data_IF_848438458057
#
_entry.id   IF_848438458057
#
_cell.length_a   1.000
_cell.length_b   1.000
_cell.length_c   1.000
_cell.angle_alpha   90.00
_cell.angle_beta   90.00
_cell.angle_gamma   90.00
#
_symmetry.space_group_name_H-M   'P 1'
#
loop_
_entity.id
_entity.type
_entity.pdbx_description
1 polymer ?
#
# COMPACT_ATOMS: atom_id res chain seq x y z
N UNK A 1 -6.87 -12.95 -3.75
CA UNK A 1 -6.19 -12.07 -2.99
C UNK A 1 -5.55 -10.74 -4.09
N UNK A 2 -5.69 -9.52 -3.63
CA UNK A 2 -5.66 -8.19 -4.29
C UNK A 2 -4.39 -8.02 -3.73
N UNK A 3 -2.79 -7.36 -4.23
CA UNK A 3 -1.85 -6.87 -3.38
C UNK A 3 -2.22 -5.10 -3.73
N UNK A 4 -2.19 -3.80 -3.70
CA UNK A 4 -2.12 -2.60 -4.21
C UNK A 4 -0.41 -2.08 -4.54
N UNK A 5 0.42 -3.24 -4.57
CA UNK A 5 1.73 -2.21 -4.36
C UNK A 5 2.59 -3.71 -4.00
N UNK A 6 3.96 -3.83 -4.32
CA UNK A 6 5.29 -4.67 -4.35
C UNK A 6 6.01 -3.99 -3.77
N UNK A 7 6.55 -4.31 -2.26
CA UNK A 7 8.50 -3.59 -1.29
C UNK A 7 9.20 -3.94 -2.82
N UNK A 8 9.35 -4.78 -3.59
CA UNK A 8 10.24 -5.21 -4.33
C UNK A 8 9.90 -4.81 -5.99
N UNK A 9 11.50 -5.04 -6.57
CA UNK A 9 11.21 -4.08 -7.64
C UNK A 9 10.14 -4.51 -9.14
N UNK A 10 9.78 -5.94 -8.87
CA UNK A 10 8.78 -7.01 -9.54
C UNK A 10 7.60 -6.14 -9.47
N UNK A 11 7.46 -5.73 -11.18
CA UNK A 11 6.10 -5.10 -11.52
C UNK A 11 6.38 -3.44 -10.95
N UNK A 12 7.43 -3.04 -10.77
CA UNK A 12 8.16 -1.80 -10.31
C UNK A 12 8.31 -1.51 -8.96
N UNK A 13 6.52 -1.71 -8.19
CA UNK A 13 6.94 -1.83 -6.69
C UNK A 13 7.15 -0.22 -6.24
N UNK A 14 7.39 -0.23 -4.82
CA UNK A 14 7.50 1.13 -4.17
C UNK A 14 9.44 1.88 -4.70
N UNK A 15 9.91 1.29 -5.45
CA UNK A 15 10.90 1.72 -5.55
C UNK A 15 10.81 2.71 -6.80
N UNK A 16 9.86 2.28 -7.86
CA UNK A 16 8.73 2.55 -9.09
C UNK A 16 8.22 3.84 -8.40
N UNK A 17 7.19 4.06 -7.46
CA UNK A 17 6.93 5.31 -7.15
C UNK A 17 7.83 6.56 -6.68
N UNK A 18 8.90 5.85 -5.93
CA UNK A 18 9.97 6.72 -5.69
C UNK A 18 10.59 7.62 -6.95
N UNK A 19 10.81 6.89 -7.92
CA UNK A 19 11.21 7.49 -9.31
C UNK A 19 10.42 8.15 -10.01
N UNK A 20 8.79 7.98 -9.70
CA UNK A 20 8.31 9.00 -10.42
C UNK A 20 8.08 10.13 -9.60
N UNK A 21 8.00 10.26 -8.33
CA UNK A 21 8.07 11.24 -7.82
C UNK A 21 9.89 12.11 -7.43
N UNK A 22 10.55 11.57 -8.06
CA UNK A 22 11.76 12.36 -8.18
C UNK A 22 11.68 13.05 -9.52
N UNK A 23 11.42 12.08 -10.44
CA UNK A 23 11.57 13.31 -12.04
C UNK A 23 10.10 13.74 -12.28
N UNK A 24 9.27 14.03 -11.01
CA UNK A 24 8.15 15.15 -10.85
C UNK A 24 8.91 16.23 -10.04
N UNK A 25 9.94 16.00 -9.32
CA UNK A 25 10.67 17.07 -8.64
C UNK A 25 10.36 17.26 -7.20
N UNK A 26 10.14 15.76 -6.45
CA UNK A 26 10.08 15.75 -5.07
C UNK A 26 11.13 15.24 -4.84
N UNK A 27 11.62 15.51 -3.76
CA UNK A 27 12.86 15.62 -2.70
C UNK A 27 12.90 13.91 -1.98
N UNK A 28 13.43 13.38 -2.72
CA UNK A 28 13.22 11.92 -2.25
C UNK A 28 14.70 11.11 -1.73
N UNK A 29 15.17 10.80 -0.20
CA UNK A 29 16.85 10.72 0.11
C UNK A 29 16.63 8.84 0.15
N UNK A 30 15.36 8.47 -0.20
CA UNK A 30 15.40 6.92 0.19
C UNK A 30 14.66 6.16 -0.25
N UNK A 31 14.34 4.73 -0.40
CA UNK A 31 13.51 4.30 -1.40
C UNK A 31 11.85 3.81 0.26
N UNK A 32 12.39 4.10 1.52
CA UNK A 32 11.72 4.26 2.73
C UNK A 32 10.85 5.48 2.69
N UNK A 33 11.40 6.44 2.17
CA UNK A 33 10.25 7.50 2.34
C UNK A 33 9.05 7.52 1.47
N UNK A 34 8.76 5.99 0.97
CA UNK A 34 7.66 5.65 0.29
C UNK A 34 6.53 5.78 1.64
N UNK A 35 7.00 5.60 2.64
CA UNK A 35 6.37 5.36 3.94
C UNK A 35 5.57 6.84 4.55
N UNK A 36 6.51 7.98 4.16
CA UNK A 36 6.68 9.35 4.85
C UNK A 36 6.18 9.88 4.32
N UNK A 37 6.59 10.21 2.77
CA UNK A 37 6.52 11.57 1.79
C UNK A 37 5.29 11.70 1.46
N UNK A 38 4.41 12.87 1.30
CA UNK A 38 3.16 13.18 1.41
C UNK A 38 2.63 12.74 -0.37
N UNK A 39 3.83 13.05 -1.06
CA UNK A 39 3.70 12.86 -2.46
C UNK A 39 3.41 10.99 -2.88
N UNK A 40 4.38 10.67 -2.03
CA UNK A 40 4.39 8.69 -2.32
C UNK A 40 3.33 8.20 -1.87
N UNK A 41 2.61 8.97 -0.66
CA UNK A 41 1.52 8.21 -0.08
C UNK A 41 0.44 8.68 -0.51
N UNK A 42 0.30 10.29 -1.62
CA UNK A 42 -0.56 10.60 -2.74
C UNK A 42 -1.00 9.42 -3.63
N UNK A 43 0.38 9.27 -4.31
CA UNK A 43 0.24 8.25 -5.74
C UNK A 43 -0.37 7.17 -4.78
N UNK A 44 0.64 6.46 -4.01
CA UNK A 44 -0.48 5.21 -3.53
C UNK A 44 -2.02 5.25 -3.23
N UNK A 45 -2.53 6.05 -2.58
CA UNK A 45 -4.03 6.22 -2.15
C UNK A 45 -4.77 6.10 -3.66
N UNK A 46 -3.92 7.11 -4.95
CA UNK A 46 -4.63 7.45 -6.09
C UNK A 46 -4.74 6.25 -6.86
N UNK A 47 -3.37 5.03 -6.89
CA UNK A 47 -4.03 3.52 -7.00
C UNK A 47 -5.02 2.71 -6.36
N UNK A 48 -4.62 2.99 -5.13
CA UNK A 48 -6.07 1.66 -4.51
C UNK A 48 -7.29 2.44 -4.94
N UNK A 49 -7.37 4.22 -4.83
CA UNK A 49 -8.90 4.59 -5.35
C UNK A 49 -9.26 3.64 -6.54
N UNK A 50 -8.56 3.83 -7.22
CA UNK A 50 -8.63 3.34 -8.95
C UNK A 50 -8.88 2.46 -9.04
N UNK A 51 -8.20 1.24 -8.30
CA UNK A 51 -8.43 -0.03 -8.36
C UNK A 51 -10.08 -0.40 -7.63
N UNK A 52 -10.11 0.29 -6.52
CA UNK A 52 -11.23 -0.43 -5.46
C UNK A 52 -12.75 0.28 -6.19
N UNK A 53 -12.58 1.41 -7.09
CA UNK A 53 -13.46 1.95 -7.73
C UNK A 53 -14.14 1.39 -9.19
N UNK A 54 -12.74 0.40 -9.67
CA UNK A 54 -12.75 0.26 -10.70
C UNK A 54 -14.61 -0.80 -10.97
N UNK A 55 -15.16 -0.55 -12.20
CA UNK A 55 -16.29 -1.40 -12.15
C UNK A 55 -15.65 -2.23 -13.21
N UNK A 56 -16.08 -3.65 -13.00
CA UNK A 56 -15.28 -5.02 -13.90
C UNK A 56 -16.34 -4.50 -14.96
N UNK A 57 -16.12 -4.19 -16.26
CA UNK A 57 -16.38 -4.19 -18.00
C UNK A 57 -17.28 -5.41 -18.66
N UNK A 58 -17.07 -6.35 -17.41
CA UNK A 58 -17.52 -7.60 -17.95
C UNK A 58 -18.85 -7.86 -17.04
N UNK A 59 -18.74 -7.53 -15.77
CA UNK A 59 -19.78 -8.15 -14.41
C UNK A 59 -20.56 -6.44 -14.64
N UNK A 60 -20.15 -5.06 -14.67
CA UNK A 60 -20.72 -4.58 -14.13
C UNK A 60 -20.75 -4.11 -12.89
N UNK A 61 -19.77 -5.12 -12.16
CA UNK A 61 -19.99 -4.93 -10.45
C UNK A 61 -18.38 -3.77 -10.45
N UNK A 62 -19.01 -2.87 -9.44
CA UNK A 62 -17.56 -1.91 -8.79
C UNK A 62 -16.63 -3.42 -7.95
N UNK A 63 -15.33 -3.27 -7.86
CA UNK A 63 -14.38 -4.04 -7.11
C UNK A 63 -14.49 -3.73 -5.79
N UNK A 64 -14.65 -3.09 -5.51
CA UNK A 64 -14.97 -3.27 -4.00
C UNK A 64 -16.77 -3.64 -3.23
N UNK A 65 -17.88 -3.82 -4.65
CA UNK A 65 -18.63 -4.14 -4.12
C UNK A 65 -18.61 -6.25 -4.65
N UNK A 66 -17.86 -6.62 -5.48
CA UNK A 66 -17.66 -7.92 -6.18
C UNK A 66 -17.23 -8.67 -4.72
N UNK A 67 -18.06 -10.12 -4.43
CA UNK A 67 -17.84 -11.06 -4.10
C UNK A 67 -16.45 -11.85 -4.12
N UNK A 68 -16.19 -12.14 -5.40
CA UNK A 68 -15.35 -13.07 -5.79
C UNK A 68 -14.04 -12.38 -5.02
N UNK A 69 -14.09 -10.85 -4.87
CA UNK A 69 -12.41 -10.22 -4.44
C UNK A 69 -12.60 -10.79 -2.86
N UNK A 70 -11.82 -11.74 -2.44
CA UNK A 70 -12.08 -12.02 -0.62
C UNK A 70 -11.43 -10.84 0.13
N UNK A 71 -10.22 -10.78 -0.15
CA UNK A 71 -9.21 -9.86 0.83
C UNK A 71 -8.27 -8.79 0.01
N UNK A 72 -8.05 -7.57 0.01
CA UNK A 72 -7.08 -6.91 -0.37
C UNK A 72 -5.57 -6.74 0.35
N UNK A 73 -4.57 -6.10 0.17
CA UNK A 73 -3.29 -6.45 0.81
C UNK A 73 -2.57 -4.89 0.41
N UNK A 74 -2.15 -4.18 1.56
CA UNK A 74 -1.90 -3.20 1.43
C UNK A 74 -0.51 -3.13 0.49
N UNK A 75 0.63 -4.09 0.80
CA UNK A 75 1.62 -4.07 0.14
C UNK A 75 2.21 -5.31 0.05
N UNK A 76 2.87 -5.79 -1.00
CA UNK A 76 3.67 -7.43 -0.48
C UNK A 76 4.97 -6.85 -0.07
N UNK A 77 5.18 -7.66 1.10
CA UNK A 77 6.74 -7.97 1.86
C UNK A 77 6.68 -6.07 2.16
N UNK A 78 5.90 -5.62 2.92
CA UNK A 78 6.43 -4.31 3.72
C UNK A 78 7.82 -4.71 4.29
N UNK A 79 9.13 -3.31 3.83
CA UNK A 79 10.27 -3.34 4.36
C UNK A 79 10.41 -1.97 4.52
N UNK A 80 11.04 -1.63 6.17
CA UNK A 80 11.68 -0.34 6.64
C UNK A 80 13.08 -0.41 6.80
N UNK A 81 14.08 0.05 6.51
CA UNK A 81 15.71 -0.36 6.26
C UNK A 81 15.99 0.67 6.97
N UNK A 82 15.66 2.15 7.30
CA UNK A 82 15.43 3.33 7.97
C UNK A 82 15.11 3.49 9.52
N UNK A 83 13.95 2.33 9.58
CA UNK A 83 13.52 2.65 11.23
C UNK A 83 13.03 1.31 11.79
N UNK A 84 13.65 0.58 12.33
CA UNK A 84 14.06 -0.95 12.96
C UNK A 84 13.10 -0.47 14.50
N UNK A 85 12.51 0.22 14.54
CA UNK A 85 11.29 0.49 15.85
C UNK A 85 10.15 -0.53 15.24
N UNK A 86 9.94 -0.10 14.01
CA UNK A 86 8.53 -0.34 13.35
C UNK A 86 7.44 0.61 13.12
N UNK A 87 7.86 1.77 13.84
CA UNK A 87 7.04 2.94 14.12
C UNK A 87 6.66 3.23 12.63
N UNK A 88 7.50 3.29 11.67
CA UNK A 88 7.09 3.97 10.49
C UNK A 88 6.43 2.68 9.44
N UNK A 89 6.46 2.21 9.88
CA UNK A 89 5.56 0.74 8.88
C UNK A 89 4.20 1.13 9.68
N UNK A 90 3.52 0.97 11.24
CA UNK A 90 2.90 0.83 11.77
C UNK A 90 2.02 2.02 11.19
N UNK A 91 2.10 3.52 11.19
CA UNK A 91 2.00 4.60 11.14
C UNK A 91 1.58 4.10 9.93
N UNK A 92 2.45 3.89 8.64
CA UNK A 92 1.78 4.33 7.61
C UNK A 92 0.72 3.09 7.27
N UNK A 93 0.91 1.80 7.98
CA UNK A 93 -0.24 0.68 8.14
C UNK A 93 -1.54 1.17 8.47
N UNK A 94 -1.54 1.83 9.76
CA UNK A 94 -2.59 2.52 10.10
C UNK A 94 -3.50 3.16 9.31
N UNK A 95 -2.83 4.54 8.69
CA UNK A 95 -3.51 5.42 7.74
C UNK A 95 -3.85 4.69 6.26
N UNK A 96 -3.09 3.85 5.77
CA UNK A 96 -3.38 3.33 4.47
C UNK A 96 -4.80 2.21 4.69
N UNK A 97 -4.88 1.28 5.95
CA UNK A 97 -5.64 0.43 5.81
C UNK A 97 -7.08 1.53 6.22
N UNK A 98 -7.16 2.58 7.45
CA UNK A 98 -8.14 3.67 7.68
C UNK A 98 -8.84 3.76 5.73
N UNK A 99 -7.75 4.70 5.55
CA UNK A 99 -8.19 4.73 3.99
C UNK A 99 -8.48 3.62 2.70
N UNK A 100 -8.13 2.84 2.62
CA UNK A 100 -8.91 1.24 2.28
C UNK A 100 -10.42 1.51 2.65
N UNK A 101 -10.38 1.06 4.00
CA UNK A 101 -11.65 1.01 4.68
C UNK A 101 -12.87 1.92 4.57
N UNK A 102 -12.68 2.79 4.44
CA UNK A 102 -13.05 4.02 4.23
C UNK A 102 -13.93 4.43 2.82
N UNK A 103 -13.11 3.27 1.47
CA UNK A 103 -13.50 3.26 0.42
C UNK A 103 -14.19 1.66 -0.36
N UNK A 104 -13.79 0.36 0.88
CA UNK A 104 -14.44 -0.29 0.80
C UNK A 104 -14.54 -0.81 2.09
N UNK A 105 -15.66 -0.88 2.85
CA UNK A 105 -15.89 -1.53 4.26
C UNK A 105 -16.42 -2.70 4.05
N UNK A 106 -16.27 -3.84 2.72
CA UNK A 106 -17.09 -4.63 2.73
C UNK A 106 -15.44 -5.76 2.89
N UNK A 107 -14.78 -5.54 2.08
CA UNK A 107 -13.87 -6.79 1.68
C UNK A 107 -12.93 -6.94 3.19
N UNK A 108 -12.60 -8.18 3.31
CA UNK A 108 -11.00 -8.43 3.96
C UNK A 108 -9.85 -7.51 3.61
N UNK A 109 -9.11 -6.80 4.55
CA UNK A 109 -7.97 -6.29 4.54
C UNK A 109 -6.76 -6.99 5.58
N UNK A 110 -5.79 -6.80 4.35
CA UNK A 110 -4.64 -7.41 5.16
C UNK A 110 -3.32 -6.38 4.70
N UNK A 111 -2.20 -6.63 5.84
CA UNK A 111 -1.21 -6.09 5.00
C UNK A 111 -0.01 -6.47 4.33
N UNK A 112 0.06 -7.26 4.31
CA UNK A 112 0.89 -8.38 3.24
C UNK A 112 2.34 -8.52 4.04
N UNK A 113 2.60 -8.54 5.33
CA UNK A 113 3.69 -8.80 6.14
C UNK A 113 4.14 -10.10 6.01
N UNK A 114 5.52 -10.34 5.93
CA UNK A 114 6.12 -12.03 6.06
C UNK A 114 6.16 -12.34 7.30
N UNK A 115 5.73 -11.57 8.09
CA UNK A 115 5.77 -11.81 10.04
C UNK A 115 6.88 -11.89 10.70
N UNK A 116 8.05 -10.86 10.24
CA UNK A 116 9.11 -10.40 11.15
C UNK A 116 8.36 -9.63 12.06
N UNK A 117 9.21 -10.00 13.55
CA UNK A 117 8.74 -9.65 14.85
C UNK A 117 9.96 -8.46 15.04
N UNK A 118 8.98 -7.53 16.01
CA UNK A 118 9.93 -6.43 16.46
C UNK A 118 10.40 -6.81 17.75
N UNK A 119 11.48 -6.28 17.78
CA UNK A 119 12.20 -6.45 19.37
C UNK A 119 11.43 -6.69 21.52
N UNK A 120 9.94 -5.85 20.79
CA UNK A 120 9.17 -6.48 21.62
C UNK A 120 8.82 -7.90 21.96
N UNK A 121 9.15 -8.98 22.18
CA UNK A 121 9.49 -9.92 23.09
C UNK A 121 9.07 -9.86 24.50
N UNK A 122 9.09 -8.47 25.17
CA UNK A 122 9.14 -8.70 26.67
C UNK A 122 8.14 -7.21 26.60
#
# INVERSE_FOLDING_TARGET
>A
MLSFVNNNNDFGGRTQYVQWARNAGAQINSNDDFYTNPVLKGYYKNRVKRVITRFNTITGIAYRDDPTIMASGLMNEPRCQVDYSGRTITAWVQEMATYVKALDGKHLLEIGMEGFYGDSLL
#
